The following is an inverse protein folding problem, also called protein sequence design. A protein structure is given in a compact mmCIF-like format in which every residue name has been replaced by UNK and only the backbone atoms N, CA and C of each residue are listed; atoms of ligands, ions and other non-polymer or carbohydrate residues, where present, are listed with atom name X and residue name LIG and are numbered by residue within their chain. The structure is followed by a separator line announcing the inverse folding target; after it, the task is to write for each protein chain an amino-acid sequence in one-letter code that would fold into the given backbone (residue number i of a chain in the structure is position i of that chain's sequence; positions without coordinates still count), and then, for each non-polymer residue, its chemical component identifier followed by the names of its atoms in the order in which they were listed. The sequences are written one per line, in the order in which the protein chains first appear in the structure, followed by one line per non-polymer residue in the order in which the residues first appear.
data_IF_950424729709
#
_entry.id   IF_950424729709
#
_cell.length_a   1.000
_cell.length_b   1.000
_cell.length_c   1.000
_cell.angle_alpha   90.00
_cell.angle_beta   90.00
_cell.angle_gamma   90.00
#
_symmetry.space_group_name_H-M   'P 1'
#
loop_
_entity.id
_entity.type
_entity.pdbx_description
1 polymer ?
#
# COMPACT_ATOMS: atom_id res chain seq x y z
N UNK A 1 -24.71 2.48 -0.42
CA UNK A 1 -23.29 2.84 0.01
C UNK A 1 -22.45 1.87 1.10
N UNK A 2 -21.10 1.72 1.07
CA UNK A 2 -20.78 0.54 1.68
C UNK A 2 -19.71 1.35 2.88
N UNK A 3 -18.78 -0.11 3.53
CA UNK A 3 -17.23 0.51 4.06
C UNK A 3 -16.23 -0.03 2.91
N UNK A 4 -15.52 0.78 2.59
CA UNK A 4 -14.08 0.29 1.75
C UNK A 4 -13.24 -0.07 2.85
N UNK A 5 -12.87 -1.18 1.27
CA UNK A 5 -11.77 -2.35 2.40
C UNK A 5 -10.58 -1.68 2.68
N UNK A 6 -10.21 -0.33 2.40
CA UNK A 6 -8.96 0.50 2.87
C UNK A 6 -9.44 0.72 4.06
N UNK A 7 -10.45 1.45 4.19
CA UNK A 7 -10.55 1.84 5.42
C UNK A 7 -10.77 0.52 6.95
N UNK A 8 -11.46 -0.01 6.42
CA UNK A 8 -11.33 -1.72 7.55
C UNK A 8 -10.07 -2.12 7.17
N UNK A 9 -9.09 -1.69 6.68
CA UNK A 9 -7.71 -2.40 6.47
C UNK A 9 -6.38 -1.83 6.85
N UNK A 10 -6.81 -0.23 7.70
CA UNK A 10 -6.33 0.60 8.71
C UNK A 10 -6.88 0.26 9.76
N UNK A 11 -8.08 -0.24 9.60
CA UNK A 11 -8.84 -0.61 11.04
C UNK A 11 -8.37 -1.32 11.65
N UNK A 12 -8.13 -2.53 11.36
CA UNK A 12 -7.14 -4.08 10.75
C UNK A 12 -5.99 -3.68 11.16
N UNK A 13 -5.23 -2.95 10.89
CA UNK A 13 -3.78 -2.26 11.52
C UNK A 13 -3.33 -1.73 12.63
N UNK A 14 -5.01 -0.97 13.20
CA UNK A 14 -4.86 -0.39 14.35
C UNK A 14 -4.24 0.93 13.76
N UNK A 15 -4.27 1.22 12.76
CA UNK A 15 -3.32 3.08 12.56
C UNK A 15 -4.30 3.59 12.12
N UNK A 16 -4.47 5.02 11.89
CA UNK A 16 -5.03 5.87 12.06
C UNK A 16 -4.22 6.04 10.46
N UNK A 17 -4.96 7.06 9.61
CA UNK A 17 -4.92 6.97 7.87
C UNK A 17 -4.06 8.14 8.06
N UNK A 18 -4.73 9.58 9.16
CA UNK A 18 -3.99 10.74 9.28
C UNK A 18 -3.14 11.04 10.11
N UNK A 19 -2.28 11.69 10.32
CA UNK A 19 -1.77 12.17 12.00
C UNK A 19 -1.35 13.80 11.27
N UNK A 20 -1.86 14.70 12.06
CA UNK A 20 -1.32 16.16 12.40
C UNK A 20 -0.15 16.59 11.92
N UNK A 21 1.34 15.73 12.25
CA UNK A 21 2.48 16.08 11.94
C UNK A 21 3.12 15.41 11.21
N UNK A 22 2.59 14.20 10.39
CA UNK A 22 3.38 13.10 9.81
C UNK A 22 2.50 12.77 8.27
N UNK A 23 1.17 12.86 8.81
CA UNK A 23 0.55 12.06 7.65
C UNK A 23 -0.66 13.28 7.01
N UNK A 24 -0.45 14.19 6.52
CA UNK A 24 -1.78 15.29 6.12
C UNK A 24 -2.53 14.95 5.04
N UNK A 25 -2.24 14.00 4.42
CA UNK A 25 -3.00 13.18 3.01
C UNK A 25 -3.01 11.64 2.73
N UNK A 26 -4.33 11.54 2.40
CA UNK A 26 -4.63 9.86 1.82
C UNK A 26 -4.45 9.66 0.65
N UNK A 27 -4.06 8.97 -0.12
CA UNK A 27 -4.02 8.70 -1.09
C UNK A 27 -4.70 7.04 -1.57
N UNK A 28 -5.71 7.40 -2.50
CA UNK A 28 -6.01 5.99 -3.02
C UNK A 28 -5.68 5.35 -4.25
N UNK A 29 -4.93 4.54 -4.89
CA UNK A 29 -5.08 3.91 -6.13
C UNK A 29 -5.11 2.64 -6.63
N UNK A 30 -5.51 2.46 -7.93
CA UNK A 30 -5.41 1.24 -8.30
C UNK A 30 -3.84 0.82 -8.57
N UNK A 31 -3.05 -0.38 -8.97
CA UNK A 31 -2.23 -0.93 -9.07
C UNK A 31 -1.97 -1.84 -10.37
N UNK A 32 -3.93 -2.15 -10.61
CA UNK A 32 -3.54 -2.58 -12.23
C UNK A 32 -4.37 -1.97 -13.04
N UNK A 33 -3.96 -1.92 -14.34
CA UNK A 33 -4.72 -1.28 -15.30
C UNK A 33 -5.78 -2.33 -15.67
N UNK A 34 -6.59 -2.50 -16.79
CA UNK A 34 -7.44 -3.10 -17.42
C UNK A 34 -7.21 -4.58 -18.04
N UNK A 35 -5.28 -4.62 -18.16
CA UNK A 35 -4.53 -5.54 -18.72
C UNK A 35 -4.11 -6.62 -17.30
N UNK A 36 -4.07 -5.93 -16.46
CA UNK A 36 -3.35 -5.89 -14.72
C UNK A 36 -1.98 -5.92 -15.10
N UNK A 37 -0.92 -4.56 -15.85
CA UNK A 37 -0.07 -4.20 -15.43
C UNK A 37 -0.41 -2.70 -14.72
N UNK A 38 0.78 -2.46 -14.19
CA UNK A 38 0.95 -1.32 -13.71
C UNK A 38 0.46 -0.06 -14.30
N UNK A 39 -0.79 0.85 -14.39
CA UNK A 39 -1.04 2.11 -14.81
C UNK A 39 -0.04 2.82 -15.08
N UNK A 40 -0.05 2.94 -16.89
CA UNK A 40 1.46 3.84 -17.17
C UNK A 40 0.95 5.66 -16.94
N UNK A 41 -0.26 5.89 -16.39
CA UNK A 41 -0.90 7.47 -16.43
C UNK A 41 -0.43 7.47 -14.49
N UNK A 42 0.13 6.68 -13.85
CA UNK A 42 0.00 7.20 -12.26
C UNK A 42 1.80 8.42 -12.67
N UNK A 43 0.43 9.62 -11.56
CA UNK A 43 1.17 10.35 -10.98
C UNK A 43 1.99 9.86 -9.49
N UNK A 44 3.74 9.30 -10.36
CA UNK A 44 4.24 8.78 -9.43
C UNK A 44 5.02 9.99 -8.39
N UNK A 45 4.94 10.99 -8.64
CA UNK A 45 5.65 12.07 -7.68
C UNK A 45 4.59 12.18 -6.63
N UNK A 46 3.57 12.14 -6.67
CA UNK A 46 2.43 12.55 -5.91
C UNK A 46 2.33 10.86 -5.05
N UNK A 47 2.54 9.81 -5.99
CA UNK A 47 2.76 8.69 -4.83
C UNK A 47 4.27 8.82 -3.93
N UNK A 48 5.01 9.02 -4.11
CA UNK A 48 6.33 9.14 -3.83
C UNK A 48 6.08 10.26 -2.42
N UNK A 49 5.61 10.92 -2.01
CA UNK A 49 5.58 11.97 -0.90
C UNK A 49 5.40 10.98 0.62
N UNK A 50 6.65 11.68 0.83
CA UNK A 50 6.64 11.08 2.30
C UNK A 50 6.12 11.22 3.47
N UNK A 51 4.92 12.45 3.22
CA UNK A 51 3.67 13.13 4.24
C UNK A 51 2.54 12.96 4.10
N UNK A 52 2.10 11.25 3.19
CA UNK A 52 1.40 10.95 2.69
C UNK A 52 0.71 9.18 3.38
N UNK A 53 0.13 8.72 3.55
CA UNK A 53 -0.73 7.69 3.50
C UNK A 53 -0.98 7.14 2.63
N UNK A 54 -0.31 6.52 1.41
CA UNK A 54 -1.03 5.53 0.58
C UNK A 54 -1.28 4.58 0.56
N UNK A 55 -3.10 4.02 0.10
CA UNK A 55 -3.26 2.74 0.17
C UNK A 55 -3.44 2.36 -1.85
N UNK A 56 -2.83 1.01 -2.01
CA UNK A 56 -2.80 0.59 -3.43
C UNK A 56 -3.57 -0.37 -3.32
N UNK A 57 -4.52 -0.60 -4.20
CA UNK A 57 -6.24 -1.72 -4.50
C UNK A 57 -5.22 -2.49 -5.48
N UNK A 58 -5.77 -3.97 -5.51
CA UNK A 58 -4.55 -4.68 -6.86
C UNK A 58 -3.71 -4.47 -6.78
N UNK A 59 -2.71 -3.85 -5.78
CA UNK A 59 -1.34 -3.89 -6.08
C UNK A 59 -0.25 -4.66 -6.33
N UNK A 60 -0.94 -6.61 -5.79
CA UNK A 60 0.18 -7.39 -5.46
C UNK A 60 1.04 -7.61 -6.48
N UNK A 61 0.63 -7.96 -7.53
CA UNK A 61 1.55 -8.07 -8.91
C UNK A 61 2.47 -7.34 -9.28
N UNK A 62 2.01 -6.17 -9.15
CA UNK A 62 2.20 -4.87 -9.66
C UNK A 62 2.88 -4.52 -9.06
N UNK A 63 3.11 -4.10 -7.80
CA UNK A 63 3.85 -3.47 -6.22
C UNK A 63 5.35 -3.65 -6.47
N UNK A 64 6.33 -4.91 -6.90
CA UNK A 64 7.56 -4.82 -7.30
C UNK A 64 7.81 -3.79 -8.24
N UNK A 65 7.30 -3.40 -9.29
CA UNK A 65 7.56 -2.25 -10.24
C UNK A 65 7.02 -0.81 -9.72
N UNK A 66 6.15 -1.27 -8.96
CA UNK A 66 5.75 0.17 -8.47
C UNK A 66 6.84 1.06 -7.54
N UNK A 67 6.80 -0.31 -6.47
CA UNK A 67 8.16 0.30 -5.51
C UNK A 67 9.64 0.34 -6.20
N UNK A 68 9.72 -0.12 -7.13
CA UNK A 68 11.43 1.02 -8.03
C UNK A 68 10.95 1.78 -8.51
N UNK A 69 10.18 1.94 -9.01
CA UNK A 69 9.22 3.24 -9.80
C UNK A 69 9.12 4.26 -8.69
N UNK A 70 8.38 4.24 -7.56
CA UNK A 70 8.18 5.37 -6.44
C UNK A 70 10.00 5.23 -5.94
N UNK A 71 10.79 4.55 -5.76
CA UNK A 71 12.44 4.48 -4.85
C UNK A 71 12.84 5.26 -5.91
N UNK A 72 12.96 5.22 -7.19
CA UNK A 72 13.40 6.19 -8.41
C UNK A 72 12.95 7.49 -8.50
N UNK A 73 11.83 7.81 -7.58
CA UNK A 73 11.08 8.87 -7.52
C UNK A 73 11.44 9.69 -6.07
N UNK A 74 12.74 8.82 -5.48
CA UNK A 74 12.92 9.69 -3.92
C UNK A 74 12.21 9.20 -3.00
N UNK A 75 11.06 8.04 -2.96
CA UNK A 75 10.32 7.74 -1.72
C UNK A 75 11.36 6.17 -1.28
N UNK A 76 11.51 6.36 0.05
CA UNK A 76 13.33 5.40 0.54
C UNK A 76 12.67 4.17 0.74
N UNK A 77 13.11 3.16 0.28
CA UNK A 77 13.02 1.86 0.22
C UNK A 77 12.59 1.03 1.66
N UNK A 78 13.30 1.65 3.04
CA UNK A 78 12.81 1.68 4.17
C UNK A 78 11.52 2.10 4.68
N UNK A 79 10.48 3.15 3.87
CA UNK A 79 9.19 3.55 4.06
C UNK A 79 8.42 2.46 4.46
N UNK A 80 7.67 2.35 6.15
CA UNK A 80 6.58 1.47 6.55
C UNK A 80 5.77 1.32 5.56
N UNK A 81 5.88 -0.23 5.22
CA UNK A 81 4.40 -0.57 4.38
C UNK A 81 3.85 -1.89 5.13
N UNK A 82 2.47 -2.22 5.15
CA UNK A 82 1.79 -2.99 5.58
C UNK A 82 0.85 -3.61 4.21
N UNK A 83 1.22 -4.69 4.26
CA UNK A 83 -0.25 -6.03 3.50
C UNK A 83 -1.16 -6.06 4.35
N UNK A 84 -2.08 -5.94 3.99
CA UNK A 84 -3.36 -6.28 4.34
C UNK A 84 -4.27 -7.50 3.85
N UNK A 85 -4.33 -8.60 4.05
CA UNK A 85 -4.64 -9.88 3.05
C UNK A 85 -6.49 -10.08 3.68
N UNK A 86 -7.47 -10.39 3.42
CA UNK A 86 -8.62 -11.09 2.93
C UNK A 86 -9.14 -10.07 4.44
N UNK A 87 -9.36 -8.94 4.06
CA UNK A 87 -9.49 -8.16 5.40
C UNK A 87 -11.42 -8.01 5.38
N UNK A 88 -11.78 -8.01 6.87
CA UNK A 88 -12.78 -7.93 7.61
C UNK A 88 -13.47 -9.59 6.83
N UNK A 89 -12.33 -10.28 6.69
CA UNK A 89 -13.08 -12.04 7.00
C UNK A 89 -12.25 -12.79 8.32
N UNK A 90 -12.51 -13.32 8.43
CA UNK A 90 -12.08 -14.54 9.78
C UNK A 90 -10.03 -14.83 9.12
N UNK A 91 -10.20 -14.77 7.82
CA UNK A 91 -8.84 -15.42 7.34
C UNK A 91 -7.87 -14.03 7.30
N UNK A 92 -8.61 -12.65 8.22
CA UNK A 92 -7.56 -11.47 7.56
C UNK A 92 -6.25 -11.72 8.11
N UNK A 93 -5.13 -11.10 7.73
CA UNK A 93 -3.95 -11.46 8.13
C UNK A 93 -3.71 -9.98 7.61
N UNK A 94 -2.45 -9.35 8.59
CA UNK A 94 -1.55 -7.81 8.65
C UNK A 94 -0.52 -8.08 8.67
N UNK A 95 0.57 -7.90 7.92
CA UNK A 95 1.56 -8.40 7.70
C UNK A 95 2.37 -6.88 8.08
N UNK A 96 3.22 -6.50 8.65
CA UNK A 96 4.06 -5.21 8.50
C UNK A 96 5.79 -5.15 8.39
N UNK A 97 6.35 -4.15 7.53
CA UNK A 97 7.07 -4.61 6.52
C UNK A 97 7.60 -2.86 6.06
N UNK A 98 8.46 -2.87 5.05
CA UNK A 98 8.82 -1.75 4.63
C UNK A 98 8.47 -1.89 2.90
N UNK A 99 8.65 -0.66 2.38
CA UNK A 99 8.42 -1.21 0.77
C UNK A 99 9.00 -1.75 0.10
N UNK A 100 10.43 -1.89 0.46
CA UNK A 100 11.52 -2.37 -0.18
C UNK A 100 11.27 -4.15 0.11
N UNK A 101 11.11 -4.88 1.24
CA UNK A 101 10.98 -5.76 1.82
C UNK A 101 9.40 -6.34 1.16
N UNK A 102 8.52 -5.60 1.41
CA UNK A 102 7.19 -6.35 0.88
C UNK A 102 7.20 -6.20 -0.71
N UNK A 103 7.85 -5.31 -1.27
CA UNK A 103 8.33 -5.57 -2.97
C UNK A 103 9.16 -6.89 -2.91
N UNK A 104 9.95 -7.11 -2.28
CA UNK A 104 10.78 -8.52 -2.52
C UNK A 104 9.57 -9.98 -2.45
N UNK A 105 9.12 -9.86 -1.19
CA UNK A 105 8.16 -10.56 -0.61
C UNK A 105 7.26 -11.07 -2.01
N UNK A 106 6.57 -9.71 -2.30
CA UNK A 106 5.40 -10.24 -3.58
C UNK A 106 6.20 -10.10 -4.74
N UNK A 107 7.31 -9.95 -5.42
CA UNK A 107 8.11 -10.96 -5.99
C UNK A 107 8.30 -12.20 -6.22
N UNK A 108 8.52 -12.78 -4.93
CA UNK A 108 9.07 -14.29 -4.99
C UNK A 108 7.77 -15.18 -4.95
N UNK A 109 6.59 -14.39 -4.07
CA UNK A 109 5.55 -15.56 -3.78
C UNK A 109 4.17 -14.52 -3.50
N UNK A 110 3.17 -15.00 -4.90
CA UNK A 110 1.83 -13.98 -4.48
C UNK A 110 0.75 -15.33 -4.32
N UNK A 111 0.43 -14.38 -2.62
CA UNK A 111 -0.82 -15.46 -2.71
C UNK A 111 -2.27 -14.95 -3.34
N UNK A 112 -3.00 -15.91 -3.21
CA UNK A 112 -4.62 -15.85 -3.87
C UNK A 112 -5.22 -14.64 -3.54
N UNK A 113 -5.16 -14.71 -2.13
CA UNK A 113 -6.02 -13.80 -0.96
C UNK A 113 -6.31 -12.37 -1.73
N UNK A 114 -7.47 -11.73 -1.47
CA UNK A 114 -7.21 -10.19 -2.31
C UNK A 114 -6.23 -9.07 -0.66
N UNK A 115 -5.91 -8.43 -1.49
CA UNK A 115 -5.04 -7.90 -0.72
C UNK A 115 -5.02 -6.23 -0.85
N UNK A 116 -4.71 -5.41 0.02
CA UNK A 116 -3.99 -4.25 0.40
C UNK A 116 -2.90 -3.71 0.93
N UNK A 117 -2.07 -2.98 -0.29
CA UNK A 117 -0.79 -2.74 0.18
C UNK A 117 -1.07 -0.66 0.95
N UNK A 118 -0.73 -0.60 2.01
CA UNK A 118 -0.63 0.41 2.57
C UNK A 118 0.82 1.02 2.98
N UNK A 119 1.14 2.11 2.75
CA UNK A 119 2.48 2.48 2.95
C UNK A 119 2.45 4.23 3.28
N UNK A 120 3.60 4.61 3.70
CA UNK A 120 4.08 6.16 4.02
C UNK A 120 4.04 6.05 5.42
N UNK A 121 3.88 7.20 6.59
CA UNK A 121 4.23 7.93 7.39
C UNK A 121 3.22 6.74 8.57
N UNK A 122 2.77 5.45 8.60
CA UNK A 122 2.28 4.77 9.00
C UNK A 122 2.55 4.74 10.64
N UNK A 123 1.25 4.89 11.68
CA UNK A 123 1.28 4.94 12.84
C UNK A 123 1.71 3.03 13.25
N UNK A 124 3.38 3.41 13.73
CA UNK A 124 3.97 1.77 14.50
C UNK A 124 3.14 2.29 16.04
N UNK A 125 2.48 1.30 16.70
CA UNK A 125 2.79 1.08 17.77
C UNK A 125 3.39 0.33 18.59
#
# INVERSE_FOLDING_TARGET
PGVPSAIAAAAAAGIPLTRRLTARRVQFVTGHDAGGKLPDDLNITALADPSACTVVFMGKRTFPLLAETLTAAGLPGTTPAILAEAVGTPEQQVTRSTVADLAAQLGAEIGDRPALILYGPLAEM
#
